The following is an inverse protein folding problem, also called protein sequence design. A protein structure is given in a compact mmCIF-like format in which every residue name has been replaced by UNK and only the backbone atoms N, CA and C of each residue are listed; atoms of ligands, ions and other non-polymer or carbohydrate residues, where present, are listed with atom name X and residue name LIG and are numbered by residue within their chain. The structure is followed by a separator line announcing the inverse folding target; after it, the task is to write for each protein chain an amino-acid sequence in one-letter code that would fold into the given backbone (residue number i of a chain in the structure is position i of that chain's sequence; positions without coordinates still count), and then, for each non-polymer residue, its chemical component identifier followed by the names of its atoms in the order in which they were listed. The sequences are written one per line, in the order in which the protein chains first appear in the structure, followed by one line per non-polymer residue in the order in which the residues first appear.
data_IF_029664841367
#
_entry.id   IF_029664841367
#
_cell.length_a   1.000
_cell.length_b   1.000
_cell.length_c   1.000
_cell.angle_alpha   90.00
_cell.angle_beta   90.00
_cell.angle_gamma   90.00
#
_symmetry.space_group_name_H-M   'P 1'
#
loop_
_entity.id
_entity.type
_entity.pdbx_description
1 polymer ?
#
# COMPACT_ATOMS: atom_id res chain seq x y z
N UNK A 1 10.52 -22.49 17.08
CA UNK A 1 9.69 -22.56 16.07
C UNK A 1 7.96 -22.36 17.16
N UNK A 2 7.89 -21.18 16.42
CA UNK A 2 6.88 -20.37 17.36
C UNK A 2 5.50 -21.05 15.88
N UNK A 3 4.42 -22.45 15.90
CA UNK A 3 3.44 -22.62 15.43
C UNK A 3 2.45 -21.77 15.85
N UNK A 4 1.83 -20.79 14.69
CA UNK A 4 0.63 -19.98 14.61
C UNK A 4 -0.47 -20.82 13.78
N UNK A 5 -0.95 -21.21 13.82
CA UNK A 5 -1.83 -22.61 13.42
C UNK A 5 -2.67 -22.58 11.94
N UNK A 6 -2.62 -21.62 11.21
CA UNK A 6 -2.70 -21.15 9.84
C UNK A 6 -1.96 -20.65 8.72
N UNK A 7 -0.74 -19.93 9.62
CA UNK A 7 0.25 -19.45 9.43
C UNK A 7 1.67 -20.34 8.97
N UNK A 8 1.95 -20.27 7.81
CA UNK A 8 2.95 -21.18 7.71
C UNK A 8 4.57 -20.58 8.79
N UNK A 9 5.55 -21.59 8.08
CA UNK A 9 6.63 -21.75 9.44
C UNK A 9 7.11 -19.87 9.51
N UNK A 10 7.37 -18.79 10.76
CA UNK A 10 7.69 -17.73 10.47
C UNK A 10 9.43 -18.51 11.14
N UNK A 11 9.90 -17.28 9.54
CA UNK A 11 10.97 -17.17 9.33
C UNK A 11 11.98 -15.99 9.98
N UNK A 12 12.58 -16.28 11.15
CA UNK A 12 13.43 -15.26 11.83
C UNK A 12 14.51 -14.89 10.86
N UNK A 13 14.55 -13.31 10.38
CA UNK A 13 15.23 -12.40 9.35
C UNK A 13 16.53 -11.50 10.02
N UNK A 14 17.25 -11.94 10.53
CA UNK A 14 18.36 -11.12 11.06
C UNK A 14 19.72 -10.41 10.00
N UNK A 15 19.47 -10.62 9.07
CA UNK A 15 20.03 -9.98 8.19
C UNK A 15 19.48 -8.77 7.44
N UNK A 16 20.16 -7.53 7.20
CA UNK A 16 20.07 -6.70 6.22
C UNK A 16 20.17 -7.12 5.28
N UNK A 17 21.07 -8.10 4.26
CA UNK A 17 21.03 -8.05 3.14
C UNK A 17 20.35 -9.36 2.81
N UNK A 18 18.98 -9.65 3.60
CA UNK A 18 18.31 -10.92 3.02
C UNK A 18 17.38 -10.00 1.80
N UNK A 19 17.09 -11.27 0.99
CA UNK A 19 16.45 -11.00 -0.15
C UNK A 19 15.15 -10.17 0.14
N UNK A 20 14.22 -10.71 0.77
CA UNK A 20 12.71 -9.89 1.41
C UNK A 20 13.54 -8.67 1.88
N UNK A 21 14.23 -8.42 2.82
CA UNK A 21 14.25 -6.78 3.31
C UNK A 21 15.26 -6.25 1.54
N UNK A 22 15.92 -6.73 1.15
CA UNK A 22 16.05 -6.01 0.03
C UNK A 22 14.93 -5.40 -1.03
N UNK A 23 14.03 -6.16 -1.25
CA UNK A 23 13.09 -5.87 -1.85
C UNK A 23 11.81 -5.20 -1.42
N UNK A 24 11.64 -5.31 -0.26
CA UNK A 24 11.43 -4.09 0.73
C UNK A 24 11.86 -2.58 0.39
N UNK A 25 13.29 -2.86 0.60
CA UNK A 25 13.70 -1.45 0.47
C UNK A 25 13.84 -0.61 -1.07
N UNK A 26 13.64 -1.98 -1.69
CA UNK A 26 14.07 -1.46 -2.99
C UNK A 26 12.47 -0.67 -3.56
N UNK A 27 11.03 -1.39 -2.89
CA UNK A 27 10.08 -0.70 -3.68
C UNK A 27 9.64 0.14 -2.80
N UNK A 28 10.41 0.57 -1.84
CA UNK A 28 10.39 2.20 -1.11
C UNK A 28 11.04 3.29 -1.67
N UNK A 29 12.19 2.95 -2.47
CA UNK A 29 12.82 3.36 -3.35
C UNK A 29 12.52 3.99 -4.64
N UNK A 30 11.65 2.86 -5.45
CA UNK A 30 11.57 2.83 -7.19
C UNK A 30 10.46 2.95 -7.24
N UNK A 31 9.94 3.45 -7.79
CA UNK A 31 8.68 3.86 -8.60
C UNK A 31 8.51 2.88 -9.65
N UNK A 32 9.41 2.79 -10.73
CA UNK A 32 9.52 1.93 -11.80
C UNK A 32 9.49 0.25 -11.62
N UNK A 33 10.55 0.22 -9.93
CA UNK A 33 9.99 -1.47 -9.61
C UNK A 33 8.92 -1.66 -9.02
N UNK A 34 7.90 -0.92 -9.03
CA UNK A 34 6.81 -0.97 -7.92
C UNK A 34 5.67 -1.15 -9.24
N UNK A 35 5.97 -0.38 -10.31
CA UNK A 35 4.84 -1.02 -11.14
C UNK A 35 5.27 -1.85 -12.81
N UNK A 36 6.90 -2.07 -12.16
CA UNK A 36 6.91 -3.85 -12.41
C UNK A 36 6.51 -5.30 -11.80
N UNK A 37 6.36 -4.50 -10.77
CA UNK A 37 6.54 -6.06 -9.85
C UNK A 37 5.08 -5.99 -8.98
N UNK A 38 4.11 -4.80 -9.69
CA UNK A 38 2.86 -4.68 -8.91
C UNK A 38 2.77 -4.80 -6.88
N UNK A 39 3.86 -4.81 -6.63
CA UNK A 39 4.40 -4.77 -5.51
C UNK A 39 4.42 -3.35 -4.19
N UNK A 40 3.45 -3.17 -3.28
CA UNK A 40 3.87 -1.80 -2.55
C UNK A 40 3.98 -2.64 -0.91
N UNK A 41 4.80 -1.34 -0.71
CA UNK A 41 4.99 -1.77 1.21
C UNK A 41 4.40 -0.60 1.74
N UNK A 42 3.64 -1.53 2.77
CA UNK A 42 2.61 -0.91 3.52
C UNK A 42 3.39 -1.40 5.13
N UNK A 43 3.02 -0.14 5.71
CA UNK A 43 3.29 0.04 7.54
C UNK A 43 2.26 0.14 8.12
N UNK A 44 1.94 0.41 9.43
CA UNK A 44 1.16 1.46 10.21
C UNK A 44 -0.36 -0.18 10.00
N UNK A 45 -0.75 -0.34 11.65
CA UNK A 45 -1.98 -1.26 11.12
C UNK A 45 -2.79 -0.91 10.90
N UNK A 46 -3.34 0.54 10.70
CA UNK A 46 -4.90 1.03 10.24
C UNK A 46 -4.50 1.11 8.50
N UNK A 47 -3.50 1.14 8.24
CA UNK A 47 -3.38 0.89 6.87
C UNK A 47 -3.88 -0.33 6.03
N UNK A 48 -2.93 -1.61 7.27
CA UNK A 48 -3.50 -3.01 7.24
C UNK A 48 -4.57 -3.53 6.92
N UNK A 49 -5.70 -3.12 8.06
CA UNK A 49 -6.77 -3.09 7.73
C UNK A 49 -7.77 -2.67 6.56
N UNK A 50 -7.45 -1.15 6.69
CA UNK A 50 -8.27 -1.07 5.66
C UNK A 50 -7.57 -1.39 3.99
N UNK A 51 -6.52 -2.13 3.76
CA UNK A 51 -6.12 -2.83 2.79
C UNK A 51 -6.78 -4.17 2.71
N UNK A 52 -6.71 -4.93 3.76
CA UNK A 52 -8.21 -5.48 3.97
C UNK A 52 -9.02 -5.51 4.08
N UNK A 53 -10.19 -4.98 4.15
CA UNK A 53 -11.52 -4.30 4.19
C UNK A 53 -11.86 -3.66 2.58
N UNK A 54 -10.92 -3.61 2.26
CA UNK A 54 -10.75 -3.32 0.69
C UNK A 54 -10.50 -4.34 -0.66
N UNK A 55 -10.35 -5.94 0.13
CA UNK A 55 -10.03 -7.30 -0.64
C UNK A 55 -8.80 -7.20 -1.19
N UNK A 56 -7.66 -6.43 -0.44
CA UNK A 56 -6.61 -6.20 -1.37
C UNK A 56 -5.78 -7.71 -1.09
N UNK A 57 -5.19 -8.15 -2.02
CA UNK A 57 -4.36 -9.46 -1.93
C UNK A 57 -2.83 -9.13 -1.72
N UNK A 58 -2.83 -9.86 -0.71
CA UNK A 58 -1.50 -9.80 0.30
C UNK A 58 -0.05 -10.83 -0.24
N UNK A 59 0.54 -10.13 -0.04
CA UNK A 59 2.17 -11.33 -0.75
C UNK A 59 2.66 -12.01 0.85
N UNK A 60 3.04 -10.71 1.64
CA UNK A 60 3.61 -11.30 3.03
C UNK A 60 3.99 -10.34 3.48
N UNK A 61 3.55 -10.54 5.31
CA UNK A 61 3.69 -9.83 6.41
C UNK A 61 5.06 -10.28 7.02
N UNK A 62 5.30 -9.12 8.00
CA UNK A 62 6.75 -8.67 8.73
C UNK A 62 6.55 -7.72 9.55
N UNK A 63 6.97 -8.79 10.97
CA UNK A 63 6.72 -8.30 11.96
C UNK A 63 7.74 -8.46 12.95
N UNK A 64 7.82 -7.87 14.44
CA UNK A 64 9.03 -7.39 15.24
C UNK A 64 8.87 -8.73 15.99
N UNK A 65 9.34 -9.19 16.86
CA UNK A 65 9.98 -10.18 17.55
C UNK A 65 8.60 -10.13 18.32
N UNK A 66 8.75 -8.72 19.19
CA UNK A 66 7.71 -7.51 19.95
C UNK A 66 6.24 -8.50 19.60
N UNK A 67 5.61 -7.96 18.20
CA UNK A 67 4.68 -7.70 18.06
C UNK A 67 3.66 -9.23 17.15
N UNK A 68 4.98 -9.88 17.21
CA UNK A 68 4.64 -11.70 16.77
C UNK A 68 4.33 -12.87 17.80
N UNK A 69 4.17 -11.89 19.25
CA UNK A 69 4.07 -12.53 20.18
C UNK A 69 2.98 -12.17 20.66
N UNK A 70 2.28 -11.01 20.30
CA UNK A 70 1.37 -10.27 20.84
C UNK A 70 0.05 -10.62 20.66
N UNK A 71 -0.93 -10.90 21.38
CA UNK A 71 -2.00 -11.97 21.76
C UNK A 71 -2.99 -10.68 20.46
N UNK A 72 -3.07 -8.99 20.59
CA UNK A 72 -3.39 -8.45 19.87
C UNK A 72 -3.36 -8.86 17.94
N UNK A 73 -2.58 -9.21 18.13
CA UNK A 73 -2.04 -9.84 16.56
C UNK A 73 -2.43 -10.84 16.19
N UNK A 74 -2.34 -12.18 16.97
CA UNK A 74 -2.99 -13.09 16.64
C UNK A 74 -4.25 -12.66 16.46
N UNK A 75 -5.46 -11.81 17.06
CA UNK A 75 -6.58 -11.63 16.53
C UNK A 75 -6.92 -10.64 14.99
N UNK A 76 -6.00 -9.79 14.84
CA UNK A 76 -5.12 -9.17 13.92
C UNK A 76 -5.32 -9.89 12.57
N UNK A 77 -4.26 -10.74 12.94
CA UNK A 77 -3.77 -11.55 11.83
C UNK A 77 -4.95 -12.77 11.32
N UNK A 78 -5.97 -13.01 12.26
CA UNK A 78 -7.09 -13.61 11.60
C UNK A 78 -7.89 -13.12 11.20
N UNK A 79 -8.20 -12.19 10.94
CA UNK A 79 -9.11 -10.72 10.62
C UNK A 79 -8.45 -10.44 9.17
N UNK A 80 -7.72 -10.89 8.83
CA UNK A 80 -6.46 -10.14 7.97
C UNK A 80 -6.39 -11.45 6.78
N UNK A 81 -6.06 -12.28 7.64
CA UNK A 81 -6.01 -13.89 7.08
C UNK A 81 -6.99 -14.64 6.22
N UNK A 82 -7.57 -13.84 4.93
CA UNK A 82 -8.34 -14.33 3.95
C UNK A 82 -7.32 -15.48 2.78
N UNK A 83 -6.41 -16.25 3.66
CA UNK A 83 -5.55 -17.09 2.32
C UNK A 83 -3.84 -17.20 3.04
N UNK A 84 -3.63 -18.38 2.76
CA UNK A 84 -2.42 -18.44 2.94
C UNK A 84 -0.94 -17.30 3.06
N UNK A 85 -0.55 -16.59 4.10
CA UNK A 85 -0.08 -15.41 4.00
C UNK A 85 1.01 -15.62 4.59
N UNK A 86 2.49 -15.60 3.79
CA UNK A 86 3.60 -15.91 4.54
C UNK A 86 3.91 -14.35 5.68
N UNK A 87 4.55 -14.97 6.85
CA UNK A 87 4.40 -13.80 7.53
C UNK A 87 5.99 -14.12 8.27
N UNK A 88 6.49 -13.07 8.41
CA UNK A 88 8.25 -13.32 8.90
C UNK A 88 8.26 -12.38 9.88
N UNK A 89 9.10 -12.82 10.88
CA UNK A 89 10.17 -12.04 12.14
C UNK A 89 11.05 -11.46 11.84
N UNK A 90 11.17 -10.34 12.35
CA UNK A 90 12.20 -9.34 12.21
C UNK A 90 12.81 -8.86 13.07
N UNK A 91 13.89 -8.90 13.40
CA UNK A 91 14.79 -8.68 14.33
C UNK A 91 14.87 -6.91 14.31
N UNK A 92 15.13 -6.28 15.57
CA UNK A 92 15.15 -4.94 15.77
C UNK A 92 16.42 -4.07 14.93
N UNK A 93 16.79 -4.68 14.33
CA UNK A 93 18.46 -4.26 13.33
C UNK A 93 17.40 -4.28 12.33
N UNK A 94 16.64 -4.81 11.60
CA UNK A 94 15.91 -4.93 10.76
C UNK A 94 14.87 -4.05 10.01
N UNK A 95 14.41 -4.27 11.62
CA UNK A 95 13.13 -3.20 11.68
C UNK A 95 13.37 -1.53 11.72
N UNK A 96 14.68 -1.23 11.84
CA UNK A 96 15.10 0.23 11.48
C UNK A 96 15.53 0.94 10.16
N UNK A 97 15.74 -1.19 9.54
CA UNK A 97 15.90 -0.08 8.13
C UNK A 97 14.52 -0.29 7.06
N UNK A 98 13.73 -1.08 7.22
CA UNK A 98 12.26 -1.62 6.66
C UNK A 98 11.52 -0.73 6.99
N UNK A 99 11.04 -0.13 8.47
CA UNK A 99 10.27 1.02 8.83
C UNK A 99 10.52 2.64 8.46
N UNK A 100 9.67 3.16 8.04
CA UNK A 100 10.16 4.42 7.56
C UNK A 100 9.31 5.42 8.42
N UNK A 101 8.27 5.19 9.48
CA UNK A 101 7.86 5.94 10.45
C UNK A 101 9.18 6.23 11.63
N UNK A 102 8.80 7.32 12.25
CA UNK A 102 9.49 7.50 13.18
C UNK A 102 9.12 6.71 14.83
N UNK A 103 8.33 6.62 14.84
CA UNK A 103 7.19 5.20 16.20
C UNK A 103 6.89 4.14 15.13
N UNK A 104 7.56 3.41 15.11
CA UNK A 104 6.96 2.05 14.13
C UNK A 104 6.26 0.88 15.15
N UNK A 105 5.10 0.88 14.50
CA UNK A 105 4.16 -0.48 14.87
C UNK A 105 4.19 -1.71 15.07
N UNK A 106 5.82 -1.94 14.71
CA UNK A 106 6.21 -3.40 14.31
C UNK A 106 5.64 -4.23 13.95
N UNK A 107 5.16 -3.68 12.64
CA UNK A 107 3.81 -4.84 11.69
C UNK A 107 4.07 -3.79 10.41
N UNK A 108 4.40 -4.44 9.17
CA UNK A 108 4.67 -4.17 8.05
C UNK A 108 3.80 -5.30 7.43
N UNK A 109 3.17 -4.75 6.15
CA UNK A 109 2.86 -5.82 4.60
C UNK A 109 3.44 -5.56 3.16
N UNK A 110 3.95 -6.19 2.53
CA UNK A 110 3.71 -6.38 1.03
C UNK A 110 2.50 -7.20 0.43
N UNK A 111 1.71 -5.81 -0.43
CA UNK A 111 0.35 -6.27 -0.83
C UNK A 111 0.53 -6.01 -2.08
N UNK A 112 -0.19 -6.76 -2.89
CA UNK A 112 -0.21 -6.38 -4.87
C UNK A 112 -0.90 -4.79 -4.78
N UNK A 113 -0.35 -3.96 -5.75
CA UNK A 113 -1.07 -2.54 -6.02
C UNK A 113 -2.60 -3.07 -6.53
N UNK A 114 -3.41 -2.38 -5.91
CA UNK A 114 -5.11 -2.60 -6.57
C UNK A 114 -4.93 -2.23 -8.12
N UNK A 115 -5.81 -3.09 -8.94
CA UNK A 115 -5.63 -2.78 -10.22
C UNK A 115 -6.53 -1.70 -10.81
N UNK A 116 -6.24 -0.83 -11.84
CA UNK A 116 -7.30 -0.06 -12.21
C UNK A 116 -7.92 -0.70 -13.35
N UNK A 117 -9.59 -0.62 -12.78
CA UNK A 117 -10.20 -1.71 -13.44
C UNK A 117 -10.68 -0.80 -15.03
N UNK A 118 -10.37 0.40 -14.93
CA UNK A 118 -11.41 1.27 -16.35
C UNK A 118 -12.13 1.80 -15.44
N UNK A 119 -12.47 3.25 -16.18
CA UNK A 119 -13.19 4.27 -15.55
C UNK A 119 -14.49 4.16 -15.27
N UNK A 120 -15.30 4.18 -13.75
CA UNK A 120 -16.59 3.86 -13.67
C UNK A 120 -17.54 4.91 -14.68
N UNK A 121 -18.35 4.66 -15.27
CA UNK A 121 -19.18 4.92 -15.78
C UNK A 121 -20.00 5.90 -15.19
N UNK A 122 -20.73 7.36 -15.95
CA UNK A 122 -21.41 8.06 -15.48
C UNK A 122 -21.18 8.19 -13.27
N UNK A 123 -19.90 8.26 -13.19
CA UNK A 123 -19.54 8.98 -12.37
C UNK A 123 -18.43 9.85 -12.15
N UNK A 124 -17.99 10.79 -11.55
CA UNK A 124 -17.37 12.15 -11.65
C UNK A 124 -16.19 11.59 -11.88
N UNK A 125 -14.82 12.42 -12.43
CA UNK A 125 -13.34 11.78 -12.32
C UNK A 125 -12.92 13.42 -11.92
N UNK A 126 -12.02 12.99 -11.00
CA UNK A 126 -10.84 13.99 -10.53
C UNK A 126 -9.83 13.75 -11.25
N UNK A 127 -8.95 14.82 -11.98
CA UNK A 127 -7.85 14.98 -12.51
C UNK A 127 -7.28 16.43 -11.16
N UNK A 128 -6.02 15.37 -11.05
CA UNK A 128 -5.09 16.16 -10.44
C UNK A 128 -4.05 15.84 -11.57
N UNK A 129 -3.50 17.76 -11.53
CA UNK A 129 -2.24 17.95 -11.65
C UNK A 129 -0.75 18.69 -11.34
N UNK A 130 0.62 18.10 -11.53
CA UNK A 130 1.30 18.46 -11.28
C UNK A 130 1.75 18.53 -9.15
N UNK A 131 0.76 18.06 -8.51
CA UNK A 131 0.51 17.95 -6.82
C UNK A 131 1.69 16.88 -6.66
N UNK A 132 2.59 18.51 -6.12
CA UNK A 132 3.83 17.00 -5.80
C UNK A 132 3.69 16.61 -4.18
N UNK A 133 3.52 17.53 -3.37
CA UNK A 133 3.25 17.40 -1.89
C UNK A 133 2.77 15.87 -1.57
N UNK A 134 3.09 15.28 -1.31
CA UNK A 134 2.84 14.03 -0.53
C UNK A 134 1.22 14.23 0.19
N UNK A 135 1.41 14.85 1.21
CA UNK A 135 0.63 14.88 1.73
C UNK A 135 -0.98 16.06 1.52
N UNK A 136 -0.64 16.84 0.67
CA UNK A 136 -1.67 17.45 -0.51
C UNK A 136 -2.72 16.43 -0.94
N UNK A 137 -2.07 15.19 -1.56
CA UNK A 137 -1.79 14.26 -2.62
C UNK A 137 -3.00 13.24 -1.96
N UNK A 138 -2.62 13.19 -0.67
CA UNK A 138 -3.03 11.91 0.05
C UNK A 138 -4.57 12.80 1.01
N UNK A 139 -4.47 13.95 0.95
CA UNK A 139 -5.44 14.64 1.52
C UNK A 139 -6.33 14.61 0.50
N UNK A 140 -6.34 15.28 -0.90
CA UNK A 140 -6.96 15.08 -2.22
C UNK A 140 -7.82 14.02 -2.46
N UNK A 141 -7.06 12.49 -2.41
CA UNK A 141 -7.38 11.17 -2.16
C UNK A 141 -8.55 10.92 -1.31
N UNK A 142 -8.84 11.38 -0.14
CA UNK A 142 -9.13 11.22 1.30
C UNK A 142 -10.86 12.01 1.06
N UNK A 143 -10.58 13.21 0.51
CA UNK A 143 -11.98 14.22 0.33
C UNK A 143 -12.47 13.80 -1.04
N UNK A 144 -11.78 12.78 -2.15
CA UNK A 144 -12.26 12.52 -3.34
C UNK A 144 -13.18 11.24 -2.84
N UNK A 145 -12.84 10.24 -1.84
CA UNK A 145 -13.77 8.66 -1.63
C UNK A 145 -14.46 9.67 -0.53
N UNK A 146 -14.36 10.86 0.31
CA UNK A 146 -15.44 11.20 1.16
C UNK A 146 -16.62 11.74 0.04
N UNK A 147 -16.26 12.58 -0.73
CA UNK A 147 -17.21 12.98 -1.72
C UNK A 147 -18.27 12.06 -2.75
N UNK A 148 -17.91 10.71 -2.85
CA UNK A 148 -18.18 9.97 -3.61
C UNK A 148 -17.40 9.91 -4.85
N UNK A 149 -15.85 10.57 -5.11
CA UNK A 149 -15.79 10.37 -6.77
C UNK A 149 -14.82 8.88 -6.41
N UNK A 150 -14.44 7.86 -7.60
CA UNK A 150 -14.03 6.68 -7.46
C UNK A 150 -13.16 7.23 -8.72
N UNK A 151 -13.30 7.93 -9.43
CA UNK A 151 -12.45 8.02 -10.17
C UNK A 151 -11.28 9.36 -9.94
N UNK A 152 -10.10 8.65 -10.09
CA UNK A 152 -8.89 10.09 -10.17
C UNK A 152 -8.08 9.62 -11.17
N UNK A 153 -7.15 10.59 -12.23
CA UNK A 153 -6.75 10.45 -13.20
C UNK A 153 -5.26 11.83 -12.47
N UNK A 154 -4.27 10.80 -12.38
CA UNK A 154 -2.63 11.91 -12.16
C UNK A 154 -2.20 11.64 -13.24
N UNK A 155 -1.83 13.19 -13.59
CA UNK A 155 -1.54 13.85 -14.55
C UNK A 155 0.58 13.41 -14.44
N UNK A 156 1.20 13.42 -15.42
CA UNK A 156 2.85 13.73 -15.10
C UNK A 156 3.16 14.59 -14.15
N UNK A 157 4.06 14.34 -13.80
CA UNK A 157 4.74 15.39 -12.65
C UNK A 157 3.80 15.64 -11.01
N UNK A 158 3.02 14.57 -10.84
CA UNK A 158 2.25 14.63 -9.79
C UNK A 158 3.32 13.46 -9.04
N UNK A 159 3.31 13.51 -7.78
CA UNK A 159 4.26 12.90 -7.02
C UNK A 159 3.90 11.53 -6.58
N UNK A 160 4.82 10.34 -6.43
CA UNK A 160 3.80 8.65 -6.70
C UNK A 160 2.96 8.31 -6.16
N UNK A 161 1.84 8.31 -6.22
CA UNK A 161 0.72 7.94 -5.11
C UNK A 161 0.91 6.76 -4.17
N UNK A 162 1.87 5.92 -4.79
CA UNK A 162 2.05 4.78 -3.92
C UNK A 162 3.62 4.59 -3.70
N UNK A 163 4.26 5.61 -3.11
CA UNK A 163 5.18 6.23 -2.09
C UNK A 163 4.64 5.85 -0.96
N UNK A 164 5.27 5.51 0.40
CA UNK A 164 4.82 5.27 1.75
C UNK A 164 4.46 6.18 2.39
N UNK A 165 4.91 7.61 1.88
CA UNK A 165 4.21 9.03 2.54
C UNK A 165 2.89 9.34 1.92
N UNK A 166 2.58 9.12 0.96
CA UNK A 166 1.19 9.30 0.30
C UNK A 166 0.11 8.11 0.39
N UNK A 167 0.81 6.63 0.80
CA UNK A 167 0.20 6.08 1.54
C UNK A 167 -0.51 5.86 2.41
N UNK A 168 0.66 6.57 3.72
CA UNK A 168 0.07 6.81 4.83
C UNK A 168 -1.09 8.01 4.95
N UNK A 169 -0.58 9.24 4.42
CA UNK A 169 -1.75 10.50 4.25
C UNK A 169 -2.64 9.84 3.20
N UNK A 170 -3.20 8.73 2.75
CA UNK A 170 -4.28 8.59 2.66
C UNK A 170 -5.18 7.88 3.39
N UNK A 171 -5.00 7.57 4.49
CA UNK A 171 -5.52 6.66 5.46
C UNK A 171 -6.39 5.93 4.95
N UNK A 172 -5.96 4.88 3.75
CA UNK A 172 -6.44 3.86 3.29
C UNK A 172 -7.66 3.99 2.39
N UNK A 173 -7.68 5.42 1.99
CA UNK A 173 -9.11 5.68 1.02
C UNK A 173 -8.52 5.12 -0.27
N UNK A 174 -6.76 5.10 -0.62
CA UNK A 174 -6.39 4.84 -1.94
C UNK A 174 -6.68 3.60 -2.50
N UNK A 175 -6.93 2.50 -1.80
CA UNK A 175 -7.48 0.84 -1.75
C UNK A 175 -8.69 1.01 -2.69
N UNK A 176 -9.47 1.89 -2.26
CA UNK A 176 -10.83 2.00 -3.14
C UNK A 176 -10.99 2.80 -3.79
N UNK A 177 -10.14 3.47 -4.66
CA UNK A 177 -10.45 4.43 -5.14
C UNK A 177 -9.63 3.84 -7.04
N UNK A 178 -10.12 4.30 -8.07
CA UNK A 178 -9.66 3.78 -9.67
C UNK A 178 -8.69 4.76 -9.57
N UNK A 179 -7.55 4.75 -9.34
CA UNK A 179 -6.21 5.68 -9.99
C UNK A 179 -5.53 5.14 -10.95
N UNK A 180 -5.49 6.19 -12.20
CA UNK A 180 -4.95 6.22 -13.58
C UNK A 180 -3.90 7.08 -13.45
N UNK A 181 -2.44 6.21 -13.34
CA UNK A 181 -1.40 7.60 -13.29
C UNK A 181 -0.34 7.39 -14.67
N UNK A 182 0.03 8.99 -14.11
CA UNK A 182 0.98 8.86 -15.94
C UNK A 182 0.67 9.51 -16.89
N UNK A 183 -1.00 9.62 -16.90
CA UNK A 183 -1.76 10.61 -17.79
C UNK A 183 -0.95 11.69 -18.72
N UNK A 184 -0.84 11.98 -20.06
CA UNK A 184 -0.37 13.42 -20.53
C UNK A 184 -2.16 14.18 -20.40
N UNK A 185 -1.64 15.29 -20.63
CA UNK A 185 -3.12 16.15 -20.99
C UNK A 185 -4.20 15.50 -21.60
N UNK A 186 -3.40 15.19 -23.32
CA UNK A 186 -4.22 15.16 -24.15
C UNK A 186 -5.34 14.22 -23.45
N UNK A 187 -5.64 13.38 -22.26
CA UNK A 187 -6.41 12.56 -21.67
C UNK A 187 -8.15 13.19 -21.19
N UNK A 188 -8.11 14.38 -21.62
CA UNK A 188 -9.31 15.40 -21.29
C UNK A 188 -9.85 15.38 -22.68
N UNK A 189 -9.38 15.17 -23.92
CA UNK A 189 -9.78 15.02 -24.82
C UNK A 189 -10.29 13.77 -25.37
N UNK A 190 -9.73 12.72 -24.87
CA UNK A 190 -9.93 11.13 -24.62
C UNK A 190 -11.69 10.99 -23.33
N UNK A 191 -11.70 11.95 -22.64
CA UNK A 191 -12.53 11.73 -21.58
C UNK A 191 -13.52 12.09 -22.19
N UNK A 192 -13.71 13.65 -22.64
CA UNK A 192 -14.82 14.29 -23.63
C UNK A 192 -15.20 13.78 -24.88
N UNK A 193 -14.43 12.79 -25.48
CA UNK A 193 -15.18 11.98 -26.26
C UNK A 193 -15.65 11.07 -25.47
N UNK A 194 -15.48 10.43 -24.37
CA UNK A 194 -16.01 9.13 -23.81
C UNK A 194 -17.47 9.74 -23.21
N UNK A 195 -18.02 11.39 -23.27
CA UNK A 195 -19.01 11.68 -22.84
C UNK A 195 -18.80 11.86 -21.06
N UNK A 196 -17.77 12.18 -20.52
CA UNK A 196 -17.14 12.89 -19.09
C UNK A 196 -17.49 14.27 -19.27
#
# INVERSE_FOLDING_TARGET
NLCFGEFGLMNLIESKQNEKILLIKKLQKDRSYRSKTGLIWIEVIHLIQEATRSNCKFHSFYLTDKVSKSLELEVLLKELASGPTLANVISEKVEREVFETQSPQGIGALIYKPIFSGLSKDKPVLIIDEVQDPGNLGTLIRSAEASGIENIILLKGTVDVWSGKVLRSTMGSIFRMNILEGCSIDILDFLHTQGY
#
